data_IF_745211563473
#
_entry.id   IF_745211563473
#
_cell.length_a   1.000
_cell.length_b   1.000
_cell.length_c   1.000
_cell.angle_alpha   90.00
_cell.angle_beta   90.00
_cell.angle_gamma   90.00
#
_symmetry.space_group_name_H-M   'P 1'
#
loop_
_entity.id
_entity.type
_entity.pdbx_description
1 polymer ?
#
# COMPACT_ATOMS: atom_id res chain seq x y z
N UNK A 1 -11.49 -10.74 -26.53
CA UNK A 1 -10.61 -11.93 -26.89
C UNK A 1 -11.13 -13.58 -26.15
N UNK A 2 -11.16 -14.60 -26.98
CA UNK A 2 -11.53 -15.70 -25.74
C UNK A 2 -10.11 -16.42 -25.27
N UNK A 3 -10.11 -16.56 -24.56
CA UNK A 3 -8.57 -17.49 -23.45
C UNK A 3 -8.87 -18.25 -22.72
N UNK A 4 -9.81 -18.27 -22.28
CA UNK A 4 -10.65 -19.47 -21.35
C UNK A 4 -10.13 -20.73 -21.74
N UNK A 5 -9.66 -21.20 -20.23
CA UNK A 5 -8.44 -22.43 -20.55
C UNK A 5 -7.71 -22.55 -21.24
N UNK A 6 -7.28 -21.25 -21.75
CA UNK A 6 -5.78 -21.50 -22.33
C UNK A 6 -4.55 -21.71 -21.25
N UNK A 7 -3.54 -22.42 -21.99
CA UNK A 7 -2.21 -22.75 -21.30
C UNK A 7 -1.11 -21.08 -21.78
N UNK A 8 -0.94 -20.04 -20.79
CA UNK A 8 -0.51 -18.90 -20.92
C UNK A 8 0.89 -19.38 -19.69
N UNK A 9 0.90 -20.53 -19.12
CA UNK A 9 2.49 -20.42 -18.78
C UNK A 9 3.89 -19.99 -19.53
N UNK A 10 4.53 -19.10 -18.41
CA UNK A 10 5.83 -18.69 -19.14
C UNK A 10 5.18 -17.23 -20.37
N UNK A 11 4.16 -16.94 -20.52
CA UNK A 11 3.55 -16.25 -21.57
C UNK A 11 4.29 -14.70 -21.29
N UNK A 12 5.09 -13.54 -21.61
CA UNK A 12 4.82 -12.19 -21.66
C UNK A 12 3.82 -11.55 -22.60
N UNK A 13 2.74 -11.22 -21.13
CA UNK A 13 1.62 -10.20 -21.46
C UNK A 13 1.91 -8.67 -21.24
N UNK A 14 3.39 -8.01 -21.42
CA UNK A 14 3.40 -6.36 -20.93
C UNK A 14 2.91 -5.76 -22.06
N UNK A 15 1.86 -4.85 -21.67
CA UNK A 15 1.65 -3.89 -22.20
C UNK A 15 -0.08 -4.45 -23.50
N UNK A 16 0.21 -5.91 -23.09
CA UNK A 16 -1.05 -6.22 -23.76
C UNK A 16 -2.61 -5.80 -23.63
N UNK A 17 -3.11 -5.40 -24.52
CA UNK A 17 -4.94 -5.15 -24.32
C UNK A 17 -5.77 -6.31 -23.90
N UNK A 18 -5.84 -6.49 -23.05
CA UNK A 18 -6.64 -7.70 -21.99
C UNK A 18 -8.22 -7.19 -21.62
N UNK A 19 -8.74 -5.80 -22.57
CA UNK A 19 -9.74 -5.11 -22.38
C UNK A 19 -10.68 -6.43 -22.72
N UNK A 20 -11.74 -7.15 -21.59
CA UNK A 20 -12.98 -7.57 -22.27
C UNK A 20 -12.72 -8.95 -22.47
N UNK A 21 -11.18 -9.43 -21.90
CA UNK A 21 -11.27 -10.94 -22.57
C UNK A 21 -11.59 -12.14 -21.03
N UNK A 22 -11.39 -13.38 -21.86
CA UNK A 22 -12.15 -14.14 -20.91
C UNK A 22 -11.21 -15.16 -20.49
N UNK A 23 -10.64 -15.02 -19.35
CA UNK A 23 -9.29 -16.29 -18.55
C UNK A 23 -9.79 -17.14 -18.04
N UNK A 24 -11.11 -17.19 -17.68
CA UNK A 24 -12.09 -18.33 -17.00
C UNK A 24 -11.28 -19.92 -17.25
N UNK A 25 -10.68 -20.45 -16.06
CA UNK A 25 -9.76 -21.54 -16.23
C UNK A 25 -8.24 -21.48 -17.21
N UNK A 26 -8.10 -20.70 -17.37
CA UNK A 26 -6.66 -20.13 -18.62
C UNK A 26 -5.39 -20.82 -17.31
N UNK A 27 -4.52 -21.17 -17.41
CA UNK A 27 -3.07 -21.98 -17.06
C UNK A 27 -2.09 -20.88 -16.99
N UNK A 28 -1.84 -20.72 -15.26
CA UNK A 28 -0.41 -19.73 -15.03
C UNK A 28 0.71 -20.17 -14.40
N UNK A 29 1.65 -19.94 -15.26
CA UNK A 29 2.82 -19.82 -14.40
C UNK A 29 3.94 -19.18 -14.83
N UNK A 30 4.71 -18.80 -14.07
CA UNK A 30 6.13 -18.20 -14.55
C UNK A 30 5.01 -16.81 -15.89
N UNK A 31 3.86 -16.40 -15.70
CA UNK A 31 4.02 -15.53 -16.66
C UNK A 31 3.52 -13.64 -16.08
N UNK A 32 4.06 -13.30 -17.63
CA UNK A 32 4.31 -11.37 -17.14
C UNK A 32 3.24 -10.34 -17.36
N UNK A 33 2.60 -10.37 -16.26
CA UNK A 33 1.31 -9.35 -16.80
C UNK A 33 2.09 -8.13 -15.96
N UNK A 34 2.78 -7.38 -16.66
CA UNK A 34 3.25 -6.40 -16.70
C UNK A 34 2.60 -4.89 -17.87
N UNK A 35 2.51 -3.47 -17.05
CA UNK A 35 2.06 -2.65 -17.67
C UNK A 35 0.11 -3.05 -18.32
N UNK A 36 -0.49 -4.20 -17.61
CA UNK A 36 -1.53 -4.50 -18.45
C UNK A 36 -2.36 -4.05 -17.26
N UNK A 37 -3.68 -3.83 -18.18
CA UNK A 37 -5.10 -3.43 -17.43
C UNK A 37 -5.88 -4.69 -17.17
N UNK A 38 -6.28 -5.21 -16.03
CA UNK A 38 -6.81 -6.54 -15.90
C UNK A 38 -8.53 -5.95 -15.86
N UNK A 39 -8.84 -4.70 -15.27
CA UNK A 39 -9.86 -4.49 -14.70
C UNK A 39 -11.14 -4.99 -15.18
N UNK A 40 -11.16 -5.14 -16.57
CA UNK A 40 -12.49 -5.44 -17.30
C UNK A 40 -12.26 -6.90 -17.54
N UNK A 41 -11.41 -7.74 -17.01
CA UNK A 41 -11.19 -9.40 -17.48
C UNK A 41 -11.50 -9.74 -17.04
N UNK A 42 -12.80 -11.06 -17.42
CA UNK A 42 -13.53 -11.98 -16.60
C UNK A 42 -12.42 -12.96 -16.64
N UNK A 43 -13.18 -13.69 -15.30
CA UNK A 43 -12.58 -15.19 -14.91
C UNK A 43 -11.34 -15.22 -14.03
N UNK A 44 -11.03 -13.98 -13.49
CA UNK A 44 -10.18 -13.92 -12.97
C UNK A 44 -9.76 -15.28 -12.05
N UNK A 45 -11.19 -15.12 -11.29
CA UNK A 45 -10.92 -15.68 -10.14
C UNK A 45 -11.54 -17.19 -10.01
N UNK A 46 -11.31 -17.68 -11.34
CA UNK A 46 -11.29 -18.85 -11.93
C UNK A 46 -10.18 -19.64 -12.62
N UNK A 47 -9.25 -18.89 -12.46
CA UNK A 47 -7.83 -19.04 -13.26
C UNK A 47 -6.81 -19.74 -12.44
N UNK A 48 -6.26 -21.06 -13.23
CA UNK A 48 -5.39 -21.75 -12.57
C UNK A 48 -4.17 -21.35 -12.69
N UNK A 49 -3.60 -21.00 -11.18
CA UNK A 49 -1.85 -21.06 -11.04
C UNK A 49 -1.16 -22.50 -11.16
N UNK A 50 -0.27 -22.76 -11.34
CA UNK A 50 0.22 -24.06 -11.16
C UNK A 50 1.87 -23.61 -10.65
N UNK A 51 1.75 -22.13 -10.16
CA UNK A 51 3.19 -21.34 -9.98
C UNK A 51 3.22 -20.03 -9.94
N UNK A 52 4.17 -19.08 -9.33
CA UNK A 52 3.76 -17.86 -9.08
C UNK A 52 4.13 -17.04 -10.61
N UNK A 53 3.84 -15.69 -10.55
CA UNK A 53 3.51 -15.02 -11.81
C UNK A 53 4.42 -13.46 -11.17
N UNK A 54 4.78 -12.95 -12.47
CA UNK A 54 5.10 -11.88 -12.29
C UNK A 54 4.11 -10.27 -12.41
N UNK A 55 3.61 -9.80 -11.79
CA UNK A 55 2.67 -8.74 -11.43
C UNK A 55 3.03 -7.20 -11.16
N UNK A 56 3.65 -6.71 -12.23
CA UNK A 56 3.93 -4.95 -11.68
C UNK A 56 3.00 -4.06 -11.17
N UNK A 57 3.12 -2.76 -10.62
CA UNK A 57 2.98 -1.97 -10.06
C UNK A 57 1.78 -1.34 -10.96
N UNK A 58 2.55 -1.26 -11.68
CA UNK A 58 1.23 -0.41 -13.44
C UNK A 58 0.17 -1.31 -13.72
N UNK A 59 0.15 -2.58 -13.35
CA UNK A 59 -0.93 -3.33 -13.52
C UNK A 59 -1.96 -3.45 -12.57
N UNK A 60 -1.09 -3.39 -11.16
CA UNK A 60 -2.23 -3.47 -9.87
C UNK A 60 -2.45 -2.17 -9.74
N UNK A 61 -2.04 -0.68 -10.45
CA UNK A 61 -2.83 0.61 -10.15
C UNK A 61 -3.97 0.60 -11.69
N UNK A 62 -3.45 0.26 -12.37
CA UNK A 62 -5.08 -0.34 -13.65
C UNK A 62 -5.61 -0.84 -13.34
N UNK A 63 -5.28 -2.02 -13.22
CA UNK A 63 -6.76 -2.97 -12.69
C UNK A 63 -7.64 -2.52 -11.74
N UNK A 64 -7.77 -1.91 -10.95
CA UNK A 64 -7.82 -1.27 -9.57
C UNK A 64 -8.21 -2.80 -8.61
N UNK A 65 -9.77 -3.10 -8.24
CA UNK A 65 -9.69 -4.43 -7.37
C UNK A 65 -9.52 -5.70 -8.27
N UNK A 66 -8.39 -6.05 -7.65
CA UNK A 66 -8.62 -7.93 -8.27
C UNK A 66 -9.11 -9.10 -7.43
N UNK A 67 -9.70 -9.55 -7.69
CA UNK A 67 -10.06 -11.14 -7.54
C UNK A 67 -8.73 -11.68 -6.03
N UNK A 68 -9.13 -11.44 -4.36
CA UNK A 68 -8.01 -12.44 -3.73
C UNK A 68 -7.64 -13.65 -4.15
N UNK A 69 -8.11 -14.80 -5.01
CA UNK A 69 -7.67 -15.69 -5.47
C UNK A 69 -6.70 -15.36 -6.78
N UNK A 70 -7.16 -14.63 -7.46
CA UNK A 70 -5.53 -14.20 -8.58
C UNK A 70 -4.56 -13.45 -7.57
N UNK A 71 -4.57 -12.64 -6.77
CA UNK A 71 -3.42 -12.19 -6.10
C UNK A 71 -2.69 -13.01 -5.54
N UNK A 72 -3.59 -14.50 -4.68
CA UNK A 72 -3.02 -15.16 -4.28
C UNK A 72 -1.87 -15.84 -5.12
N UNK A 73 -2.66 -16.31 -6.25
CA UNK A 73 -2.20 -17.29 -7.39
C UNK A 73 -1.28 -17.17 -8.15
N UNK A 74 -1.35 -15.92 -7.85
CA UNK A 74 0.18 -14.83 -8.49
C UNK A 74 1.44 -15.06 -7.52
N UNK A 75 1.41 -14.60 -6.63
CA UNK A 75 2.29 -15.27 -5.55
C UNK A 75 2.43 -14.07 -4.61
N UNK A 76 1.24 -13.34 -4.21
CA UNK A 76 1.58 -12.15 -3.84
C UNK A 76 1.12 -12.70 -2.58
N UNK A 77 1.98 -12.43 -1.44
CA UNK A 77 1.72 -12.43 0.30
C UNK A 77 0.48 -11.71 0.71
N UNK A 78 -0.46 -12.32 1.48
CA UNK A 78 -1.20 -12.01 2.06
C UNK A 78 -1.09 -10.52 2.89
N UNK A 79 0.29 -9.77 3.73
CA UNK A 79 -0.02 -8.93 4.04
C UNK A 79 0.20 -7.92 3.03
N UNK A 80 0.81 -8.17 1.79
CA UNK A 80 1.09 -7.30 0.66
C UNK A 80 -0.28 -6.88 -0.13
N UNK A 81 -0.93 -7.92 -0.19
CA UNK A 81 -2.81 -7.43 -0.53
C UNK A 81 -3.72 -7.06 0.07
N UNK A 82 -2.76 -7.21 1.81
CA UNK A 82 -3.69 -5.74 2.65
C UNK A 82 -3.44 -4.76 2.31
N UNK A 83 -2.03 -4.43 2.38
CA UNK A 83 -1.51 -3.37 2.61
C UNK A 83 -1.99 -2.61 0.22
N UNK A 84 -1.98 -2.93 -0.40
CA UNK A 84 -2.42 -2.90 -1.77
C UNK A 84 -3.73 -2.47 -1.48
N UNK A 85 -4.86 -2.76 -0.52
CA UNK A 85 -6.39 -2.49 -0.23
C UNK A 85 -6.19 -0.94 0.18
N UNK A 86 -5.11 -1.08 1.86
CA UNK A 86 -4.96 -0.05 2.10
C UNK A 86 -5.20 1.59 1.28
N UNK A 87 -4.01 1.31 0.28
CA UNK A 87 -3.80 2.59 -0.86
C UNK A 87 -4.91 2.89 -1.91
N UNK A 88 -5.87 1.94 -2.17
CA UNK A 88 -6.96 2.06 -2.77
C UNK A 88 -8.09 2.75 -2.39
N UNK A 89 -8.06 2.88 -1.26
CA UNK A 89 -9.37 3.72 -0.32
C UNK A 89 -9.12 4.80 0.39
N UNK A 90 -7.41 5.09 0.09
CA UNK A 90 -7.05 6.61 -0.39
C UNK A 90 -6.28 7.05 -1.22
N UNK A 91 -6.74 8.39 -1.95
CA UNK A 91 -6.25 9.20 -2.50
C UNK A 91 -4.65 9.43 -2.80
N UNK A 92 -3.51 8.71 -3.55
CA UNK A 92 -2.18 9.02 -3.52
C UNK A 92 -2.17 10.20 -3.02
N UNK A 93 -1.76 10.53 -1.56
CA UNK A 93 -1.08 11.75 -1.24
C UNK A 93 0.39 11.25 -1.00
N UNK A 94 0.93 11.85 -1.97
CA UNK A 94 2.36 11.99 -2.50
C UNK A 94 3.55 12.71 -1.04
N UNK A 95 2.56 13.26 -0.35
CA UNK A 95 3.54 13.97 1.39
C UNK A 95 2.88 13.29 2.14
N UNK A 96 3.64 12.36 2.72
CA UNK A 96 4.14 11.80 4.71
C UNK A 96 4.72 12.79 5.39
N UNK A 97 4.11 13.06 6.30
CA UNK A 97 4.60 13.41 7.54
C UNK A 97 4.69 12.99 8.92
N UNK A 98 5.67 13.10 9.40
CA UNK A 98 5.42 12.73 11.10
C UNK A 98 5.45 13.41 11.80
N UNK A 99 4.49 13.71 12.93
CA UNK A 99 4.30 14.46 13.58
C UNK A 99 5.11 14.09 15.22
N UNK A 100 6.11 15.36 15.34
CA UNK A 100 6.93 15.08 16.60
C UNK A 100 6.72 16.02 17.67
N UNK A 101 5.94 15.54 18.88
CA UNK A 101 5.63 16.50 19.75
C UNK A 101 6.19 16.34 21.24
N UNK A 102 6.04 17.03 21.98
CA UNK A 102 6.25 16.70 23.88
C UNK A 102 4.88 15.86 24.07
N UNK A 103 4.94 15.14 24.97
CA UNK A 103 3.19 14.17 25.91
C UNK A 103 2.60 15.42 25.82
N UNK A 104 2.63 16.69 26.59
CA UNK A 104 2.33 17.36 27.31
C UNK A 104 1.19 18.59 25.85
N UNK A 105 2.01 18.51 24.84
CA UNK A 105 1.11 18.99 23.56
C UNK A 105 0.82 18.40 22.66
N UNK A 106 0.22 17.04 23.71
CA UNK A 106 -0.92 16.30 22.74
C UNK A 106 -2.31 16.59 21.95
N UNK A 107 -2.60 17.20 22.66
CA UNK A 107 -4.06 17.98 22.45
C UNK A 107 -4.06 18.85 21.30
N UNK A 108 -2.66 19.50 21.13
CA UNK A 108 -2.17 20.67 20.02
C UNK A 108 -2.02 19.60 18.80
N UNK A 109 -0.99 18.95 19.37
CA UNK A 109 -0.82 17.76 18.23
C UNK A 109 -1.86 16.85 17.89
N UNK A 110 -2.85 16.93 18.13
CA UNK A 110 -4.22 15.40 17.56
C UNK A 110 -5.06 16.90 16.41
N UNK A 111 -5.26 17.54 17.04
CA UNK A 111 -6.09 19.03 16.35
C UNK A 111 -5.42 19.17 15.07
N UNK A 112 -3.74 19.33 14.93
CA UNK A 112 -3.05 19.29 13.67
C UNK A 112 -3.54 18.41 13.15
N UNK A 113 -2.87 16.97 13.62
CA UNK A 113 -3.02 15.55 12.79
C UNK A 113 -4.63 15.57 12.09
N UNK A 114 -5.89 15.93 12.54
CA UNK A 114 -7.03 15.66 12.66
C UNK A 114 -7.34 16.70 10.99
N UNK A 115 -6.86 18.01 11.04
CA UNK A 115 -6.90 18.90 10.51
C UNK A 115 -6.14 18.77 9.21
N UNK A 116 -4.68 18.23 9.58
CA UNK A 116 -4.14 17.59 8.24
C UNK A 116 -4.63 16.57 7.61
N UNK A 117 -5.27 15.24 8.25
CA UNK A 117 -5.71 14.43 7.39
C UNK A 117 -7.16 15.09 6.83
N UNK A 118 -7.70 15.66 7.05
CA UNK A 118 -9.20 16.23 6.50
C UNK A 118 -8.82 17.22 4.86
N UNK A 119 -7.64 17.28 5.17
CA UNK A 119 -6.59 17.93 3.80
C UNK A 119 -6.36 17.09 2.62
N UNK A 120 -6.20 15.83 3.10
CA UNK A 120 -6.07 14.63 2.55
C UNK A 120 -4.28 14.63 2.72
N UNK A 121 -3.92 15.15 3.77
CA UNK A 121 -2.38 14.79 3.92
C UNK A 121 -1.77 13.46 4.67
N UNK A 122 -1.51 12.40 4.72
CA UNK A 122 -0.89 11.37 5.38
C UNK A 122 0.15 11.85 6.38
N UNK A 123 -0.27 11.27 7.69
CA UNK A 123 0.55 12.10 8.94
C UNK A 123 0.55 10.38 9.47
N UNK A 124 1.66 10.82 10.37
CA UNK A 124 2.32 9.68 11.55
C UNK A 124 1.96 10.13 12.95
N UNK A 125 0.95 9.59 13.31
CA UNK A 125 0.62 10.12 15.10
C UNK A 125 0.86 9.24 15.85
N UNK A 126 1.78 9.43 17.24
CA UNK A 126 1.95 8.41 18.00
C UNK A 126 0.48 7.54 18.25
N UNK A 127 0.10 8.48 19.42
CA UNK A 127 -1.57 7.85 19.27
C UNK A 127 -2.18 6.63 18.78
N UNK A 128 -2.40 7.10 17.68
CA UNK A 128 -3.43 6.60 16.61
C UNK A 128 -2.89 5.30 15.49
N UNK A 129 -1.21 5.48 15.81
CA UNK A 129 -0.20 4.76 15.05
C UNK A 129 0.76 3.49 15.59
N UNK A 130 0.98 4.14 17.07
CA UNK A 130 1.71 2.89 18.05
C UNK A 130 0.41 1.74 18.08
N UNK A 131 0.90 0.30 18.11
CA UNK A 131 0.23 -0.67 18.95
C UNK A 131 0.45 -1.13 19.94
N UNK A 132 -0.48 -2.01 21.11
CA UNK A 132 -0.09 -1.99 22.25
C UNK A 132 1.20 -3.02 22.41
N UNK A 133 2.46 -2.31 23.12
CA UNK A 133 3.37 -3.16 23.27
C UNK A 133 5.03 -3.13 22.14
N UNK A 134 4.70 -2.16 21.24
CA UNK A 134 5.35 -2.06 20.44
C UNK A 134 6.82 -0.58 21.31
N UNK A 135 7.76 -1.18 20.93
CA UNK A 135 8.85 -0.60 21.63
C UNK A 135 9.10 0.73 20.94
N UNK A 136 8.67 1.61 21.78
CA UNK A 136 8.49 3.40 21.33
C UNK A 136 9.52 3.94 20.36
N UNK A 137 10.99 3.30 20.95
CA UNK A 137 11.68 3.75 20.59
C UNK A 137 12.37 4.02 19.18
N UNK A 138 12.05 2.32 19.11
CA UNK A 138 12.84 2.05 17.83
C UNK A 138 11.46 2.61 16.80
N UNK A 139 10.39 2.47 16.91
CA UNK A 139 9.01 2.50 16.02
C UNK A 139 9.12 3.52 15.78
N UNK A 140 9.49 5.07 16.63
CA UNK A 140 9.82 6.02 15.77
C UNK A 140 10.86 6.61 15.21
N UNK A 141 11.79 5.74 15.42
CA UNK A 141 13.53 5.79 14.65
C UNK A 141 12.89 5.05 12.89
N UNK A 142 12.45 3.81 13.10
CA UNK A 142 11.83 3.47 11.80
C UNK A 142 10.98 4.32 11.28
N UNK A 143 9.74 4.62 11.81
CA UNK A 143 8.80 5.91 11.20
C UNK A 143 9.44 6.87 10.70
N UNK A 144 10.19 7.77 11.65
CA UNK A 144 10.93 9.05 11.21
C UNK A 144 11.61 9.02 9.52
N UNK A 145 12.63 7.85 9.27
CA UNK A 145 13.22 7.13 8.44
C UNK A 145 12.12 7.30 6.91
N UNK A 146 10.91 6.82 7.00
CA UNK A 146 9.92 6.75 6.06
C UNK A 146 9.39 7.85 5.78
N UNK A 147 8.71 8.60 6.44
CA UNK A 147 8.32 9.82 6.00
C UNK A 147 9.15 10.40 5.51
N UNK A 148 8.46 11.45 4.67
CA UNK A 148 9.20 12.63 3.97
C UNK A 148 9.46 13.99 4.39
N UNK A 149 8.71 14.25 5.30
CA UNK A 149 8.50 15.32 6.38
C UNK A 149 8.46 14.99 7.54
N UNK A 150 9.14 15.89 8.48
CA UNK A 150 9.30 16.03 9.93
C UNK A 150 8.73 17.48 10.13
N UNK A 151 6.97 17.58 11.01
CA UNK A 151 6.65 18.34 11.32
C UNK A 151 6.80 18.17 12.98
N UNK A 152 7.74 18.95 13.87
CA UNK A 152 8.13 19.63 14.83
C UNK A 152 7.13 20.54 15.50
N UNK A 153 6.80 20.36 16.56
CA UNK A 153 5.71 20.92 17.27
C UNK A 153 6.88 21.66 18.30
N UNK A 154 7.29 22.62 18.04
CA UNK A 154 7.96 23.54 18.97
C UNK A 154 7.18 24.12 20.19
N UNK A 155 7.41 24.03 21.42
CA UNK A 155 6.74 24.65 22.50
C UNK A 155 7.66 24.64 23.75
N UNK A 156 7.02 25.13 24.94
CA UNK A 156 7.86 25.74 25.89
C UNK A 156 8.48 23.99 26.57
N UNK A 157 7.40 23.33 26.72
CA UNK A 157 7.41 21.84 26.72
C UNK A 157 8.06 20.74 26.20
N UNK A 158 8.14 21.34 24.25
CA UNK A 158 9.20 20.04 24.03
C UNK A 158 10.51 20.99 23.92
N UNK A 159 11.41 22.30 24.07
CA UNK A 159 12.28 22.56 24.49
C UNK A 159 13.23 21.84 25.67
N UNK A 160 12.00 22.13 26.84
CA UNK A 160 12.55 21.02 28.18
C UNK A 160 12.46 19.59 27.83
N UNK A 161 12.33 18.36 26.65
CA UNK A 161 12.13 17.52 26.77
C UNK A 161 13.58 16.75 25.97
N UNK A 162 14.12 16.19 26.82
CA UNK A 162 15.37 15.12 25.98
C UNK A 162 15.19 14.18 24.79
N UNK A 163 13.91 14.58 24.31
CA UNK A 163 13.40 13.90 23.11
C UNK A 163 13.68 14.48 21.88
N UNK A 164 13.84 16.23 22.06
CA UNK A 164 13.83 17.03 21.28
C UNK A 164 15.26 17.70 20.87
N UNK A 165 15.98 17.15 21.60
CA UNK A 165 17.71 17.30 21.60
C UNK A 165 18.19 15.94 20.32
N UNK A 166 17.39 14.86 19.83
CA UNK A 166 17.94 13.78 19.27
C UNK A 166 17.46 13.94 18.08
N UNK A 167 16.24 14.25 17.62
CA UNK A 167 15.13 14.81 16.05
C UNK A 167 16.08 15.45 15.40
#
# INVERSE_FOLDING_TARGET
IYLNRANLGGTNLNGTNLVGADLSGANFYETIFADVDLSEVKGLDKCIHHGPSTIDHRTLMKSGELPLEFLRGVGLPDDYIQFLASFRNEPFQFYSCFISYSHKDEEIAKRLYDALQGEGVRCWFAPEDMKIGDKTRRRIDDSIRVHDKLLLILSENSIASDWVEYE
#
